data_IF_279185000846
#
_entry.id   IF_279185000846
#
_cell.length_a   1.000
_cell.length_b   1.000
_cell.length_c   1.000
_cell.angle_alpha   90.00
_cell.angle_beta   90.00
_cell.angle_gamma   90.00
#
_symmetry.space_group_name_H-M   'P 1'
#
loop_
_entity.id
_entity.type
_entity.pdbx_description
1 polymer ?
#
# COMPACT_ATOMS: atom_id res chain seq x y z
N UNK A 1 -51.52 30.51 8.14
CA UNK A 1 -50.63 29.60 7.86
C UNK A 1 -51.08 28.18 8.20
N UNK A 2 -51.59 26.97 7.47
CA UNK A 2 -51.82 25.99 8.16
C UNK A 2 -50.69 25.02 8.53
N UNK A 3 -50.49 24.50 9.88
CA UNK A 3 -49.88 23.88 10.77
C UNK A 3 -49.91 22.52 10.34
N UNK A 4 -49.01 22.09 9.87
CA UNK A 4 -49.00 20.40 9.47
C UNK A 4 -48.63 19.28 10.22
N UNK A 5 -49.60 18.74 11.22
CA UNK A 5 -48.86 17.66 12.08
C UNK A 5 -48.04 16.05 11.22
N UNK A 6 -47.10 16.11 11.79
CA UNK A 6 -46.47 14.82 11.37
C UNK A 6 -46.41 13.24 12.21
N UNK A 7 -46.24 12.47 11.62
CA UNK A 7 -46.63 11.96 12.67
C UNK A 7 -45.29 11.14 13.10
N UNK A 8 -45.31 10.78 14.57
CA UNK A 8 -44.23 10.63 15.43
C UNK A 8 -44.06 9.09 14.87
N UNK A 9 -43.05 8.77 14.34
CA UNK A 9 -42.96 7.08 14.18
C UNK A 9 -41.96 6.37 14.86
N UNK A 10 -42.49 5.10 15.06
CA UNK A 10 -41.30 3.96 16.83
C UNK A 10 -40.14 3.94 15.94
N UNK A 11 -38.73 4.42 16.90
CA UNK A 11 -37.33 4.19 16.36
C UNK A 11 -36.81 2.86 16.18
N UNK A 12 -38.00 2.01 16.67
CA UNK A 12 -37.10 0.60 16.31
C UNK A 12 -37.98 -0.09 15.10
N UNK A 13 -38.94 0.21 14.27
CA UNK A 13 -39.61 -0.52 14.19
C UNK A 13 -40.39 0.79 12.55
N UNK A 14 -40.37 1.52 12.76
CA UNK A 14 -41.26 2.73 12.20
C UNK A 14 -42.43 2.93 11.97
N UNK A 15 -42.97 2.11 12.61
CA UNK A 15 -44.79 1.66 12.73
C UNK A 15 -44.81 3.22 13.35
N UNK A 16 -46.13 4.08 12.67
CA UNK A 16 -46.57 4.86 13.40
C UNK A 16 -47.84 5.03 14.51
N UNK A 17 -48.09 3.45 14.66
CA UNK A 17 -49.24 2.98 15.54
C UNK A 17 -48.31 2.77 17.37
N UNK A 18 -48.57 3.97 18.21
CA UNK A 18 -48.35 4.07 19.49
C UNK A 18 -49.72 4.49 20.56
N UNK A 19 -49.21 4.10 21.92
CA UNK A 19 -50.02 4.45 22.86
C UNK A 19 -49.34 5.54 23.97
N UNK A 20 -49.72 6.44 23.89
CA UNK A 20 -48.95 7.35 24.91
C UNK A 20 -49.24 7.00 26.60
N UNK A 21 -48.42 6.96 27.20
CA UNK A 21 -47.81 6.57 28.08
C UNK A 21 -47.78 7.81 29.52
N UNK A 22 -47.43 8.66 29.12
CA UNK A 22 -47.21 10.25 29.76
C UNK A 22 -46.60 11.06 28.67
N UNK A 23 -46.58 12.12 29.86
CA UNK A 23 -45.90 13.53 28.79
C UNK A 23 -44.71 13.15 28.37
N UNK A 24 -44.58 13.02 26.78
CA UNK A 24 -43.35 12.21 25.73
C UNK A 24 -43.32 11.19 25.95
N UNK A 25 -43.96 10.31 26.69
CA UNK A 25 -43.50 8.89 26.80
C UNK A 25 -44.31 8.14 25.86
N UNK A 26 -44.19 7.38 24.87
CA UNK A 26 -44.88 6.13 24.03
C UNK A 26 -44.45 5.00 23.89
N UNK A 27 -45.45 3.95 23.54
CA UNK A 27 -45.29 2.82 23.63
C UNK A 27 -45.39 2.35 22.63
N UNK A 28 -44.90 1.75 21.29
CA UNK A 28 -45.48 0.96 20.21
C UNK A 28 -46.16 0.09 20.14
N UNK A 29 -47.36 0.60 19.44
CA UNK A 29 -48.08 -1.12 19.73
C UNK A 29 -48.52 -2.10 19.07
N UNK A 30 -46.80 -2.27 18.06
CA UNK A 30 -46.09 -3.41 16.74
C UNK A 30 -45.10 -4.21 17.46
N UNK A 31 -44.12 -2.99 18.05
CA UNK A 31 -43.14 -4.23 18.70
C UNK A 31 -43.07 -3.60 20.44
N UNK A 32 -43.74 -3.40 20.83
CA UNK A 32 -43.59 -2.90 22.53
C UNK A 32 -42.96 -2.37 23.01
N UNK A 33 -41.73 -1.55 22.28
CA UNK A 33 -40.88 -0.53 22.36
C UNK A 33 -41.36 0.41 23.32
N UNK A 34 -41.23 1.20 24.19
CA UNK A 34 -41.03 2.17 24.95
C UNK A 34 -39.94 3.07 24.47
N UNK A 35 -40.42 4.42 24.67
CA UNK A 35 -39.48 5.66 23.74
C UNK A 35 -39.87 7.04 24.40
N UNK A 36 -39.05 8.05 24.67
CA UNK A 36 -39.92 9.07 25.54
C UNK A 36 -39.57 10.07 24.21
N UNK A 37 -39.93 11.13 24.20
CA UNK A 37 -39.14 12.44 23.46
C UNK A 37 -38.65 13.33 24.65
N UNK A 38 -37.37 13.29 24.34
CA UNK A 38 -36.46 14.18 24.86
C UNK A 38 -36.71 15.94 23.86
N UNK A 39 -36.71 16.95 24.60
CA UNK A 39 -36.64 18.72 24.32
C UNK A 39 -35.36 18.70 23.78
N UNK A 40 -34.43 18.43 24.26
CA UNK A 40 -32.46 18.37 24.37
C UNK A 40 -31.89 17.09 23.08
N UNK A 41 -31.22 17.90 22.22
CA UNK A 41 -30.65 17.14 21.13
C UNK A 41 -30.00 15.25 21.98
N UNK A 42 -30.49 14.42 21.05
CA UNK A 42 -29.78 13.31 20.91
C UNK A 42 -29.72 12.43 22.41
N UNK A 43 -29.88 11.66 22.85
CA UNK A 43 -29.50 10.48 23.52
C UNK A 43 -31.06 9.76 23.70
N UNK A 44 -31.04 8.71 23.32
CA UNK A 44 -32.48 7.70 23.20
C UNK A 44 -31.60 6.14 24.09
N UNK A 45 -32.68 6.08 25.40
CA UNK A 45 -32.13 5.15 26.33
C UNK A 45 -33.12 4.02 25.85
N UNK A 46 -32.89 3.17 25.42
CA UNK A 46 -33.85 1.83 25.28
C UNK A 46 -33.46 0.51 26.07
N UNK A 47 -34.92 0.66 26.95
CA UNK A 47 -35.10 -0.77 28.08
C UNK A 47 -35.89 -1.93 27.24
N UNK A 48 -35.06 -3.00 26.89
CA UNK A 48 -35.73 -4.43 26.75
C UNK A 48 -36.41 -5.04 27.82
N UNK A 49 -38.00 -5.40 27.88
CA UNK A 49 -38.43 -6.13 29.07
C UNK A 49 -38.75 -7.39 28.18
N UNK A 50 -38.39 -8.62 28.44
CA UNK A 50 -38.88 -9.99 28.40
C UNK A 50 -39.49 -10.17 29.14
N UNK A 51 -41.25 -10.57 29.25
CA UNK A 51 -41.47 -11.31 30.05
C UNK A 51 -41.52 -12.77 30.33
N UNK A 52 -41.65 -12.83 32.02
CA UNK A 52 -40.80 -14.73 32.09
C UNK A 52 -42.22 -15.61 31.77
N UNK A 53 -42.25 -16.31 31.84
CA UNK A 53 -43.16 -17.66 31.31
C UNK A 53 -43.69 -18.30 32.99
N UNK A 54 -44.75 -18.23 33.45
CA UNK A 54 -45.11 -18.85 34.63
C UNK A 54 -45.35 -20.56 34.62
N UNK A 55 -44.14 -20.79 35.78
CA UNK A 55 -44.50 -22.32 36.26
C UNK A 55 -45.47 -22.40 37.19
N UNK A 56 -46.18 -23.58 37.00
CA UNK A 56 -47.33 -24.20 37.99
C UNK A 56 -46.32 -24.97 39.16
N UNK A 57 -46.80 -24.79 40.38
CA UNK A 57 -46.03 -25.35 41.83
C UNK A 57 -47.41 -26.31 42.15
N UNK A 58 -46.59 -27.58 42.25
CA UNK A 58 -47.55 -28.37 43.20
C UNK A 58 -47.19 -28.94 44.28
N UNK A 59 -48.48 -29.04 45.20
CA UNK A 59 -47.68 -29.41 46.46
C UNK A 59 -46.87 -30.10 47.34
N UNK A 60 -46.22 -30.25 47.81
CA UNK A 60 -45.43 -31.48 48.16
C UNK A 60 -45.34 -32.38 49.14
N UNK A 61 -45.26 -33.19 49.00
CA UNK A 61 -45.07 -34.72 49.96
C UNK A 61 -44.10 -34.25 50.46
N UNK A 62 -43.66 -35.33 51.89
CA UNK A 62 -42.54 -35.25 53.07
C UNK A 62 -41.35 -36.02 52.84
N UNK A 63 -41.14 -35.84 51.50
CA UNK A 63 -39.40 -36.22 50.72
C UNK A 63 -39.01 -35.29 50.24
N UNK A 64 -39.27 -33.81 50.29
CA UNK A 64 -38.32 -32.71 49.56
C UNK A 64 -37.22 -32.35 50.44
N UNK A 65 -36.67 -32.65 51.77
CA UNK A 65 -35.88 -32.12 52.37
C UNK A 65 -34.59 -32.30 52.09
N UNK A 66 -34.03 -33.99 51.76
CA UNK A 66 -32.78 -34.22 51.22
C UNK A 66 -32.91 -33.77 49.80
N UNK A 67 -33.86 -33.50 48.66
CA UNK A 67 -33.61 -32.69 47.69
C UNK A 67 -32.84 -31.38 47.60
N UNK A 68 -33.74 -30.44 48.70
CA UNK A 68 -33.41 -29.24 48.74
C UNK A 68 -31.77 -29.11 48.92
N UNK A 69 -31.77 -29.55 50.12
CA UNK A 69 -30.38 -29.42 50.95
C UNK A 69 -29.23 -30.46 49.79
N UNK A 70 -29.44 -31.16 49.26
CA UNK A 70 -28.88 -31.47 47.65
C UNK A 70 -28.49 -30.74 46.52
N UNK A 71 -30.04 -29.75 46.27
CA UNK A 71 -29.77 -28.81 45.62
C UNK A 71 -29.01 -27.33 45.71
N UNK A 72 -29.08 -27.28 47.41
CA UNK A 72 -27.77 -26.14 47.76
C UNK A 72 -26.68 -26.75 47.56
N UNK A 73 -26.12 -28.26 48.00
CA UNK A 73 -25.16 -28.59 47.64
C UNK A 73 -24.40 -28.23 46.53
N UNK A 74 -25.11 -28.53 45.31
CA UNK A 74 -24.96 -28.90 44.38
C UNK A 74 -24.46 -27.25 43.77
N UNK A 75 -25.73 -26.34 44.19
CA UNK A 75 -25.39 -25.31 43.79
C UNK A 75 -24.08 -23.97 44.47
N UNK A 76 -24.04 -24.96 45.69
CA UNK A 76 -22.76 -24.00 46.45
C UNK A 76 -21.25 -24.75 45.48
N UNK A 77 -21.52 -26.43 45.20
CA UNK A 77 -20.69 -26.33 44.47
C UNK A 77 -19.90 -25.89 43.04
N UNK A 78 -21.28 -25.37 42.33
CA UNK A 78 -21.02 -24.91 41.12
C UNK A 78 -20.62 -23.35 41.60
N UNK A 79 -21.20 -22.91 42.42
CA UNK A 79 -20.78 -21.52 42.79
C UNK A 79 -19.03 -21.49 43.26
N UNK A 80 -18.54 -22.22 44.27
CA UNK A 80 -17.12 -22.50 44.58
C UNK A 80 -16.79 -22.95 42.87
N UNK A 81 -16.49 -23.70 42.55
CA UNK A 81 -16.14 -24.31 41.05
C UNK A 81 -16.65 -23.25 40.13
N UNK A 82 -17.63 -22.54 39.62
CA UNK A 82 -17.13 -21.00 39.30
C UNK A 82 -16.57 -19.76 39.96
N UNK A 83 -16.44 -19.61 41.12
CA UNK A 83 -15.37 -18.81 42.09
C UNK A 83 -14.33 -19.35 41.88
N UNK A 84 -13.77 -20.41 41.45
CA UNK A 84 -12.35 -21.16 41.46
C UNK A 84 -12.30 -21.07 39.90
N UNK A 85 -12.80 -21.33 38.97
CA UNK A 85 -12.91 -20.76 37.52
C UNK A 85 -12.83 -19.35 37.04
N UNK A 86 -13.32 -18.98 37.89
CA UNK A 86 -13.15 -17.53 37.57
C UNK A 86 -12.01 -16.71 38.24
N UNK A 87 -11.18 -17.42 39.69
CA UNK A 87 -9.78 -16.84 39.77
C UNK A 87 -8.71 -17.91 39.90
N UNK A 88 -8.95 -19.14 38.88
CA UNK A 88 -7.91 -19.43 38.30
C UNK A 88 -7.85 -18.74 36.38
N UNK A 89 -9.42 -18.39 36.01
CA UNK A 89 -8.80 -17.23 34.72
C UNK A 89 -8.79 -15.76 35.78
N UNK A 90 -7.74 -15.58 36.54
CA UNK A 90 -6.98 -14.51 36.29
C UNK A 90 -7.11 -14.38 34.52
N UNK A 91 -7.67 -13.21 34.33
CA UNK A 91 -7.44 -12.37 32.61
C UNK A 91 -5.82 -12.23 33.24
N UNK A 92 -5.50 -12.74 33.24
CA UNK A 92 -3.69 -12.24 32.55
C UNK A 92 -4.15 -10.84 31.87
N UNK A 93 -3.95 -10.17 32.41
CA UNK A 93 -3.69 -8.91 31.90
C UNK A 93 -3.71 -8.58 30.41
N UNK A 94 -4.29 -8.76 29.51
CA UNK A 94 -4.01 -8.70 27.96
C UNK A 94 -2.97 -7.34 28.51
N UNK A 95 -1.79 -7.46 28.66
CA UNK A 95 -1.45 -5.67 28.24
C UNK A 95 -1.70 -5.98 27.14
N UNK A 96 -2.47 -4.74 26.69
CA UNK A 96 -2.39 -4.21 25.17
C UNK A 96 -0.97 -4.08 24.80
N UNK A 97 -0.40 -5.20 23.97
CA UNK A 97 0.91 -5.03 23.51
C UNK A 97 0.57 -4.10 22.47
N UNK A 98 0.81 -2.29 22.74
CA UNK A 98 0.95 -1.34 22.02
C UNK A 98 2.19 -2.06 20.95
N UNK A 99 1.13 -2.22 19.86
CA UNK A 99 2.60 -2.65 18.78
C UNK A 99 3.42 -1.42 18.08
N UNK A 100 4.66 -1.38 18.82
CA UNK A 100 5.44 0.05 18.52
C UNK A 100 5.09 0.01 17.02
N UNK A 101 4.59 1.23 16.90
CA UNK A 101 4.25 1.74 15.26
C UNK A 101 5.01 1.80 14.45
N UNK A 102 4.85 0.84 13.51
CA UNK A 102 5.64 0.90 12.13
C UNK A 102 5.87 2.26 11.14
N UNK A 103 7.08 2.49 10.65
CA UNK A 103 7.69 3.04 9.96
C UNK A 103 8.02 2.77 8.76
N UNK A 104 7.46 2.84 7.64
CA UNK A 104 7.62 2.49 6.12
C UNK A 104 8.89 3.86 5.81
N UNK A 105 9.98 3.40 4.91
CA UNK A 105 11.32 4.06 4.75
C UNK A 105 11.00 4.27 3.24
N UNK A 106 11.01 3.03 2.69
CA UNK A 106 10.35 2.45 1.05
C UNK A 106 10.13 1.47 0.95
N UNK A 107 9.29 1.50 -0.27
CA UNK A 107 8.40 0.41 -1.02
C UNK A 107 9.09 0.01 -2.59
N UNK A 108 8.79 -1.13 -3.04
CA UNK A 108 8.81 -1.71 -4.36
C UNK A 108 7.72 -2.63 -4.72
N UNK A 109 7.65 -2.49 -5.91
CA UNK A 109 6.96 -3.60 -6.56
C UNK A 109 7.47 -4.48 -7.73
N UNK A 110 8.29 -5.36 -7.70
CA UNK A 110 8.37 -6.57 -8.88
C UNK A 110 7.60 -7.83 -8.84
N UNK A 111 7.76 -8.25 -10.04
CA UNK A 111 7.00 -9.35 -10.69
C UNK A 111 8.34 -10.43 -10.77
N UNK A 112 8.27 -11.69 -9.78
CA UNK A 112 9.33 -12.39 -9.66
C UNK A 112 9.28 -13.60 -11.06
N UNK A 113 10.42 -14.62 -10.48
CA UNK A 113 10.29 -15.21 -11.97
C UNK A 113 9.36 -15.93 -12.52
N UNK A 114 8.23 -15.89 -11.42
CA UNK A 114 7.40 -17.09 -12.07
C UNK A 114 5.67 -15.84 -12.56
N UNK A 115 6.45 -14.02 -12.83
CA UNK A 115 5.44 -13.22 -13.15
C UNK A 115 4.57 -13.13 -11.65
N UNK A 116 4.40 -13.49 -10.41
CA UNK A 116 3.34 -13.38 -9.21
C UNK A 116 4.52 -11.72 -9.17
N UNK A 117 3.06 -10.80 -8.55
CA UNK A 117 3.87 -9.92 -7.83
C UNK A 117 4.35 -9.90 -6.61
N UNK A 118 5.45 -9.06 -6.19
CA UNK A 118 5.86 -8.94 -5.14
C UNK A 118 6.15 -7.53 -4.22
N UNK A 119 5.23 -7.84 -3.19
CA UNK A 119 5.38 -6.14 -2.55
C UNK A 119 6.26 -6.12 -1.72
N UNK A 120 7.55 -5.37 -1.70
CA UNK A 120 8.61 -5.11 -0.73
C UNK A 120 8.69 -3.69 0.08
N UNK A 121 8.50 -4.21 1.29
CA UNK A 121 8.25 -2.66 2.32
C UNK A 121 9.72 -2.61 3.03
N UNK A 122 10.65 -1.44 2.94
CA UNK A 122 11.46 -1.65 4.28
C UNK A 122 10.77 -0.50 5.30
N UNK A 123 10.83 -1.53 6.57
CA UNK A 123 10.47 -0.41 7.71
C UNK A 123 11.28 -0.71 8.68
N UNK A 124 11.03 0.46 9.77
CA UNK A 124 11.44 0.37 11.80
C UNK A 124 10.42 -0.25 11.95
N UNK A 125 10.22 -0.40 13.51
CA UNK A 125 9.73 -1.07 14.73
C UNK A 125 9.63 0.38 15.34
N UNK A 126 10.21 1.23 15.20
CA UNK A 126 9.89 2.90 16.29
C UNK A 126 9.63 3.80 15.34
N UNK A 127 8.85 4.99 15.54
CA UNK A 127 9.00 5.94 14.85
C UNK A 127 10.13 6.50 14.12
N UNK A 128 10.11 7.11 13.21
CA UNK A 128 11.13 7.48 12.33
C UNK A 128 12.19 8.48 13.27
N UNK A 129 11.93 9.36 14.37
CA UNK A 129 11.95 10.13 15.02
C UNK A 129 12.55 9.25 16.25
N UNK A 130 13.82 9.02 16.50
CA UNK A 130 14.41 8.46 17.94
C UNK A 130 15.79 7.81 17.48
N UNK A 131 16.53 7.75 18.76
CA UNK A 131 17.87 7.44 18.66
C UNK A 131 17.54 5.79 19.12
N UNK A 132 16.24 4.91 18.72
CA UNK A 132 16.12 3.48 18.99
C UNK A 132 16.31 2.75 18.14
N UNK A 133 15.75 4.02 16.85
CA UNK A 133 15.65 2.13 16.05
C UNK A 133 17.00 2.20 14.92
N UNK A 134 17.61 1.25 15.51
CA UNK A 134 18.85 0.69 14.52
C UNK A 134 18.92 -0.47 14.08
N UNK A 135 17.34 -1.72 13.72
CA UNK A 135 17.69 -2.29 13.24
C UNK A 135 16.15 -2.02 11.47
N UNK A 136 16.48 -1.99 10.82
CA UNK A 136 15.52 -1.85 9.78
C UNK A 136 15.28 -3.14 8.69
N UNK A 137 13.65 -3.82 8.77
CA UNK A 137 13.50 -4.93 8.28
C UNK A 137 12.63 -4.52 7.14
N UNK A 138 13.37 -5.39 6.06
CA UNK A 138 13.12 -5.80 4.74
C UNK A 138 11.60 -7.01 4.69
N UNK A 139 10.78 -6.51 3.75
CA UNK A 139 9.38 -7.33 4.43
C UNK A 139 9.01 -7.58 2.91
N UNK A 140 8.65 -9.11 2.59
CA UNK A 140 8.59 -9.30 1.06
C UNK A 140 6.72 -9.87 1.03
N UNK A 141 5.83 -9.60 0.43
CA UNK A 141 4.68 -9.72 0.86
C UNK A 141 4.42 -10.48 -0.44
N UNK A 142 2.95 -11.37 -0.69
CA UNK A 142 2.26 -11.39 -1.91
C UNK A 142 1.10 -10.37 -1.85
N UNK A 143 0.85 -9.29 -2.59
CA UNK A 143 -0.12 -8.47 -2.71
C UNK A 143 -1.29 -9.38 -2.66
N UNK A 144 -1.44 -10.23 -3.59
CA UNK A 144 -2.74 -11.14 -3.48
C UNK A 144 -3.60 -11.57 -2.54
N UNK A 145 -2.35 -11.61 -1.12
CA UNK A 145 -3.06 -12.63 -0.42
C UNK A 145 -2.83 -11.93 1.11
N UNK A 146 -1.64 -11.04 0.93
CA UNK A 146 -1.24 -10.65 2.25
C UNK A 146 -0.38 -10.61 2.60
N UNK A 147 -0.25 -12.25 2.63
CA UNK A 147 1.02 -12.79 3.44
C UNK A 147 2.28 -12.60 3.00
N UNK A 148 3.15 -12.81 4.38
CA UNK A 148 4.10 -11.94 4.34
C UNK A 148 4.92 -13.42 3.63
N UNK A 149 6.18 -13.50 2.99
CA UNK A 149 6.78 -14.65 1.97
C UNK A 149 8.22 -14.67 2.82
N UNK A 150 8.53 -13.23 3.10
CA UNK A 150 9.36 -13.01 3.88
C UNK A 150 10.04 -12.11 4.53
N UNK A 151 10.68 -12.06 5.73
CA UNK A 151 10.82 -11.23 6.68
C UNK A 151 12.67 -11.60 6.79
N UNK A 152 13.09 -10.36 6.31
CA UNK A 152 14.94 -9.86 6.61
C UNK A 152 15.38 -8.47 7.30
N UNK A 153 15.65 -8.89 8.62
CA UNK A 153 16.78 -7.88 9.21
C UNK A 153 17.93 -7.23 8.80
N UNK A 154 17.98 -6.43 8.22
CA UNK A 154 18.69 -5.60 7.78
C UNK A 154 20.07 -4.94 8.88
N UNK A 155 20.96 -4.92 9.02
CA UNK A 155 22.18 -4.40 9.80
C UNK A 155 21.75 -2.79 9.36
N UNK A 156 21.85 -1.59 10.28
CA UNK A 156 21.76 -0.44 10.14
C UNK A 156 22.68 -0.08 8.81
N UNK A 157 21.82 0.59 8.27
CA UNK A 157 22.76 1.13 7.05
C UNK A 157 23.44 2.75 7.18
N UNK A 158 24.36 2.30 7.86
CA UNK A 158 24.84 3.79 8.37
C UNK A 158 24.75 4.88 9.73
N UNK A 159 25.10 5.69 9.63
CA UNK A 159 24.04 6.94 10.56
C UNK A 159 23.16 6.98 10.52
N UNK A 160 22.34 7.80 11.60
CA UNK A 160 20.83 8.09 11.87
C UNK A 160 20.13 7.72 10.20
N UNK A 161 18.46 7.51 10.25
CA UNK A 161 18.15 7.35 9.56
C UNK A 161 17.29 8.80 8.63
N UNK A 162 17.44 10.12 9.25
CA UNK A 162 17.13 11.55 9.23
C UNK A 162 17.55 12.12 8.09
N UNK A 163 18.78 11.97 7.32
CA UNK A 163 19.17 12.39 5.90
C UNK A 163 19.07 11.12 5.33
N UNK A 164 18.66 10.36 4.78
CA UNK A 164 18.69 9.31 4.10
C UNK A 164 17.45 8.91 2.96
N UNK A 165 17.68 9.09 1.71
CA UNK A 165 16.77 8.56 0.45
C UNK A 165 17.20 7.15 0.16
N UNK A 166 16.49 6.04 0.52
CA UNK A 166 16.48 5.06 -0.02
C UNK A 166 15.65 4.78 -1.21
N UNK A 167 16.28 4.39 -2.18
CA UNK A 167 16.13 4.33 -3.83
C UNK A 167 15.96 3.08 -4.20
N UNK A 168 14.70 2.44 -4.82
CA UNK A 168 15.07 1.22 -6.08
C UNK A 168 15.37 1.88 -7.47
N UNK A 169 16.31 1.27 -8.03
CA UNK A 169 16.37 1.20 -9.54
C UNK A 169 16.59 -0.08 -9.76
N UNK A 170 15.81 -0.50 -11.10
CA UNK A 170 15.58 -1.51 -12.10
C UNK A 170 16.42 -1.34 -13.11
N UNK A 171 17.39 -1.90 -13.45
CA UNK A 171 18.54 -2.04 -14.18
C UNK A 171 18.13 -3.12 -15.50
N UNK A 172 18.63 -2.57 -16.69
CA UNK A 172 18.16 -3.77 -17.95
C UNK A 172 18.21 -5.06 -17.23
N UNK A 173 17.56 -6.52 -17.75
CA UNK A 173 17.67 -7.50 -17.04
C UNK A 173 16.98 -7.73 -16.03
N UNK A 174 15.84 -6.58 -15.86
CA UNK A 174 15.30 -7.43 -14.43
C UNK A 174 16.02 -7.33 -12.86
N UNK A 175 17.42 -6.43 -12.61
CA UNK A 175 17.76 -6.62 -11.64
C UNK A 175 17.93 -5.10 -10.91
N UNK A 176 16.57 -5.33 -10.38
CA UNK A 176 16.72 -4.40 -9.09
C UNK A 176 17.69 -4.20 -7.94
N UNK A 177 17.49 -2.59 -7.67
CA UNK A 177 18.90 -2.75 -6.67
C UNK A 177 18.23 -1.89 -5.39
N UNK A 178 18.50 -1.78 -4.52
CA UNK A 178 17.74 -1.13 -3.08
C UNK A 178 19.21 0.32 -2.84
N UNK A 179 19.43 1.30 -3.68
CA UNK A 179 20.33 2.24 -2.54
C UNK A 179 20.19 3.07 -1.68
N UNK A 180 21.36 2.60 -0.36
CA UNK A 180 21.11 3.21 0.90
C UNK A 180 22.39 3.45 1.32
N UNK A 181 22.84 4.90 1.49
CA UNK A 181 23.89 5.26 1.77
C UNK A 181 25.17 5.03 0.91
N UNK A 182 26.08 4.32 1.82
CA UNK A 182 27.22 3.89 1.02
C UNK A 182 27.06 2.21 0.51
N UNK A 183 25.63 2.20 0.79
CA UNK A 183 25.26 0.27 0.82
C UNK A 183 24.08 -0.14 -0.47
N UNK A 184 24.48 -1.15 -1.41
CA UNK A 184 23.78 -1.41 -2.62
C UNK A 184 23.71 -2.67 -2.21
N UNK A 185 22.28 -2.83 -1.94
CA UNK A 185 21.53 -4.42 -2.08
C UNK A 185 20.60 -4.75 -3.37
N UNK A 186 21.23 -6.04 -3.62
CA UNK A 186 20.36 -6.34 -4.83
C UNK A 186 19.36 -7.45 -4.34
N UNK A 187 18.05 -7.37 -4.96
CA UNK A 187 17.38 -7.78 -5.23
C UNK A 187 17.35 -9.58 -5.35
N UNK A 188 17.38 -10.18 -4.39
CA UNK A 188 17.01 -11.83 -5.17
C UNK A 188 15.96 -12.63 -5.03
N UNK A 189 15.02 -12.54 -6.30
CA UNK A 189 13.68 -12.88 -6.44
C UNK A 189 13.05 -14.15 -5.87
N UNK A 190 13.97 -15.27 -5.49
CA UNK A 190 13.77 -16.56 -5.21
C UNK A 190 15.01 -16.67 -4.66
N UNK A 191 15.45 -16.35 -3.04
CA UNK A 191 14.20 -17.00 -2.11
C UNK A 191 13.67 -15.44 -1.44
N UNK A 192 13.19 -14.44 -2.14
CA UNK A 192 13.11 -12.95 -1.85
C UNK A 192 14.15 -12.39 -0.65
N UNK A 193 15.11 -11.99 -0.89
CA UNK A 193 16.30 -11.73 -0.28
C UNK A 193 16.88 -9.83 -0.72
N UNK A 194 17.14 -9.23 -0.05
CA UNK A 194 18.08 -8.35 -0.05
C UNK A 194 19.45 -8.85 0.09
N UNK A 195 20.24 -8.46 -0.86
CA UNK A 195 21.90 -8.96 -0.65
C UNK A 195 22.92 -7.77 -0.78
N UNK A 196 23.55 -7.82 0.22
CA UNK A 196 24.41 -6.46 0.57
C UNK A 196 25.51 -6.94 -0.49
N UNK A 197 25.54 -6.44 -1.82
CA UNK A 197 26.37 -6.22 -2.96
C UNK A 197 28.07 -4.98 -2.80
N UNK A 198 27.26 -4.48 -1.85
CA UNK A 198 28.65 -3.46 -1.75
C UNK A 198 29.88 -3.68 -2.27
N UNK A 199 30.60 -4.74 -1.51
CA UNK A 199 31.85 -5.53 -1.16
C UNK A 199 31.95 -6.23 -2.57
N UNK A 200 30.87 -7.24 -2.21
CA UNK A 200 31.47 -8.03 -3.73
C UNK A 200 31.10 -7.36 -4.77
N UNK A 201 30.42 -6.79 -5.18
CA UNK A 201 30.37 -5.98 -6.71
C UNK A 201 31.56 -5.02 -6.80
N UNK A 202 31.98 -4.17 -5.52
CA UNK A 202 32.40 -3.39 -5.93
C UNK A 202 34.19 -3.26 -5.84
N UNK A 203 34.61 -4.62 -4.70
CA UNK A 203 36.11 -5.09 -4.83
C UNK A 203 36.62 -5.76 -6.26
N UNK A 204 35.99 -6.08 -6.98
CA UNK A 204 36.49 -6.67 -8.58
C UNK A 204 37.19 -5.58 -8.82
N UNK A 205 36.94 -4.50 -8.73
CA UNK A 205 37.39 -3.50 -9.55
C UNK A 205 38.36 -2.93 -9.08
N UNK A 206 39.80 -2.66 -9.68
CA UNK A 206 40.94 -2.12 -9.40
C UNK A 206 40.79 -1.02 -8.55
N UNK A 207 39.87 0.21 -9.08
CA UNK A 207 40.12 1.64 -8.45
C UNK A 207 39.20 1.46 -7.26
N UNK A 208 38.30 0.73 -6.84
CA UNK A 208 37.75 0.61 -5.77
C UNK A 208 38.42 0.08 -4.35
N UNK A 209 39.58 0.03 -5.00
CA UNK A 209 40.62 -0.96 -3.61
C UNK A 209 40.83 -0.03 -2.51
N UNK A 210 40.33 1.52 -2.25
CA UNK A 210 41.09 2.08 -1.40
C UNK A 210 39.30 2.33 -0.39
N UNK A 211 38.52 1.93 -0.91
CA UNK A 211 37.20 1.54 -0.56
C UNK A 211 36.13 2.64 -0.89
N UNK A 212 34.78 2.54 -0.61
CA UNK A 212 33.45 3.04 -1.53
C UNK A 212 33.46 4.38 -0.49
N UNK A 213 33.02 5.60 -0.93
CA UNK A 213 32.74 6.72 0.05
C UNK A 213 31.38 7.54 -0.53
N UNK A 214 30.44 6.78 -1.41
CA UNK A 214 29.71 7.48 -1.70
C UNK A 214 29.09 6.40 -3.24
N UNK A 215 27.60 6.02 -3.50
CA UNK A 215 27.01 5.96 -4.49
C UNK A 215 26.21 6.00 -4.61
N UNK A 216 25.94 6.45 -6.00
CA UNK A 216 24.86 7.02 -6.44
C UNK A 216 24.40 6.70 -7.89
N UNK A 217 22.73 6.96 -8.43
CA UNK A 217 22.31 6.64 -9.28
C UNK A 217 22.51 7.43 -10.55
N UNK A 218 23.05 7.28 -11.79
CA UNK A 218 23.32 8.19 -12.39
C UNK A 218 22.21 7.88 -13.47
N UNK A 219 21.27 8.65 -13.79
CA UNK A 219 20.02 8.29 -14.97
C UNK A 219 20.98 8.39 -16.29
N UNK A 220 21.50 9.14 -16.41
CA UNK A 220 22.29 9.39 -17.85
C UNK A 220 22.54 8.54 -18.51
N UNK A 221 23.24 7.76 -18.14
CA UNK A 221 23.84 6.30 -18.37
C UNK A 221 23.16 5.01 -17.92
N UNK A 222 22.27 5.26 -16.92
CA UNK A 222 21.71 3.78 -16.39
C UNK A 222 22.82 3.40 -15.66
N UNK A 223 23.41 4.20 -14.54
CA UNK A 223 24.40 3.41 -13.95
C UNK A 223 24.41 3.98 -12.92
N UNK A 224 25.39 2.74 -11.90
CA UNK A 224 25.75 3.67 -10.65
C UNK A 224 27.25 3.91 -10.47
N UNK A 225 27.28 5.65 -10.03
CA UNK A 225 28.17 6.59 -10.02
C UNK A 225 29.19 5.95 -8.34
N UNK A 226 30.06 5.86 -9.01
CA UNK A 226 30.86 5.33 -7.17
C UNK A 226 32.10 6.38 -7.07
N UNK A 227 32.26 7.00 -6.22
CA UNK A 227 33.32 7.61 -5.42
C UNK A 227 33.33 7.35 -4.32
N UNK A 228 34.92 7.10 -4.50
CA UNK A 228 36.19 6.20 -3.66
C UNK A 228 36.42 6.91 -2.61
N UNK A 229 37.32 6.75 -1.52
CA UNK A 229 38.12 6.96 -0.46
C UNK A 229 39.05 8.02 -0.53
N UNK A 230 40.05 7.24 -1.54
CA UNK A 230 41.27 8.48 -2.30
C UNK A 230 40.42 9.49 -3.65
N UNK A 231 39.25 9.83 -3.74
CA UNK A 231 38.53 10.47 -4.48
C UNK A 231 38.48 10.23 -5.72
N UNK A 232 38.60 9.01 -6.31
CA UNK A 232 38.53 8.49 -7.73
C UNK A 232 37.10 8.34 -7.89
N UNK A 233 36.63 8.46 -9.22
CA UNK A 233 34.84 8.65 -9.56
C UNK A 233 35.23 7.51 -11.01
N UNK A 234 33.97 6.33 -10.63
CA UNK A 234 33.75 5.59 -11.66
C UNK A 234 32.59 5.53 -11.96
N UNK A 235 31.94 4.82 -13.11
CA UNK A 235 30.41 4.30 -13.26
C UNK A 235 30.45 2.64 -13.54
N UNK A 236 29.74 2.24 -12.73
CA UNK A 236 29.37 0.56 -12.72
C UNK A 236 28.29 0.63 -13.62
N UNK A 237 28.50 -0.36 -15.24
CA UNK A 237 27.42 -0.35 -15.60
C UNK A 237 26.42 -1.99 -15.38
N UNK A 238 25.40 -1.96 -15.01
CA UNK A 238 24.56 -3.05 -14.15
C UNK A 238 24.32 -4.11 -15.32
N UNK A 239 23.90 -3.71 -16.52
CA UNK A 239 23.62 -4.53 -17.14
C UNK A 239 24.49 -4.97 -18.20
N UNK A 240 25.73 -4.35 -18.05
CA UNK A 240 26.99 -5.21 -19.07
C UNK A 240 28.34 -6.01 -17.83
N UNK A 241 28.16 -5.23 -16.79
CA UNK A 241 29.05 -5.70 -15.93
C UNK A 241 30.10 -4.46 -15.53
N UNK A 242 30.73 -3.22 -16.85
CA UNK A 242 31.77 -3.10 -17.32
C UNK A 242 32.03 -1.93 -15.65
N UNK A 243 32.92 -1.34 -15.75
CA UNK A 243 33.59 -0.01 -14.97
C UNK A 243 34.29 1.18 -15.98
N UNK A 244 33.84 2.01 -15.81
CA UNK A 244 34.45 2.87 -16.63
C UNK A 244 34.47 4.52 -15.77
N UNK A 245 35.57 4.97 -16.64
CA UNK A 245 35.69 6.70 -16.32
C UNK A 245 34.55 7.38 -17.09
N UNK A 246 34.18 9.11 -16.58
CA UNK A 246 33.41 9.47 -17.81
C UNK A 246 33.85 9.33 -18.69
N UNK A 247 33.48 9.64 -19.83
CA UNK A 247 33.88 10.20 -20.92
C UNK A 247 33.10 9.25 -22.05
N UNK A 248 33.58 9.39 -24.00
CA UNK A 248 33.07 8.65 -24.40
C UNK A 248 32.90 7.04 -24.43
N UNK A 249 33.66 6.21 -23.77
CA UNK A 249 33.86 4.72 -23.77
C UNK A 249 32.91 4.35 -23.28
N UNK A 250 32.09 5.20 -21.85
CA UNK A 250 31.37 5.36 -20.41
C UNK A 250 29.79 5.36 -21.50
N UNK A 251 29.60 6.45 -22.27
CA UNK A 251 28.67 6.64 -22.97
C UNK A 251 28.56 5.90 -24.70
N UNK A 252 28.90 5.11 -25.27
CA UNK A 252 28.85 4.30 -25.67
C UNK A 252 28.57 2.78 -25.22
N UNK A 253 29.02 2.21 -24.18
CA UNK A 253 28.74 1.08 -23.26
C UNK A 253 27.17 1.69 -22.71
N UNK A 254 27.11 2.55 -21.87
CA UNK A 254 25.56 2.92 -21.28
C UNK A 254 24.64 2.79 -22.62
N UNK A 255 24.64 3.38 -23.68
CA UNK A 255 23.79 3.43 -25.25
C UNK A 255 23.92 2.19 -25.49
N UNK A 256 24.93 1.30 -25.60
CA UNK A 256 24.34 -0.28 -26.57
C UNK A 256 23.55 -0.83 -25.25
N UNK A 257 23.51 -0.53 -23.80
CA UNK A 257 22.78 -1.72 -22.81
C UNK A 257 21.42 -0.57 -22.46
N UNK A 258 21.17 0.88 -22.72
CA UNK A 258 20.19 1.22 -22.61
C UNK A 258 18.63 -0.03 -22.58
N UNK A 259 18.26 0.21 -21.62
CA UNK A 259 16.79 -0.34 -21.80
C UNK A 259 15.77 0.13 -22.62
N UNK A 260 15.08 -0.77 -23.59
CA UNK A 260 14.61 -0.71 -24.82
C UNK A 260 13.39 0.12 -24.06
N UNK A 261 13.42 1.75 -23.87
CA UNK A 261 11.78 2.33 -23.85
C UNK A 261 11.24 2.77 -25.16
N UNK A 262 10.04 2.11 -25.41
CA UNK A 262 9.19 2.02 -26.49
C UNK A 262 8.54 3.43 -26.84
N UNK A 263 8.22 3.94 -25.44
CA UNK A 263 7.65 5.53 -25.57
C UNK A 263 8.24 6.23 -24.10
N UNK A 264 7.47 7.64 -24.94
CA UNK A 264 8.34 8.65 -23.93
C UNK A 264 7.08 9.53 -23.58
N UNK A 265 6.92 10.29 -23.20
CA UNK A 265 6.01 11.56 -22.97
C UNK A 265 7.49 13.02 -23.03
N UNK A 266 7.28 13.92 -24.09
CA UNK A 266 8.28 14.98 -24.62
C UNK A 266 7.61 16.17 -24.12
N UNK A 267 8.27 17.55 -23.87
CA UNK A 267 7.87 18.68 -23.47
C UNK A 267 8.15 19.51 -24.73
N UNK A 268 7.40 19.62 -26.21
CA UNK A 268 7.86 20.87 -26.68
C UNK A 268 8.46 21.87 -26.16
N UNK A 269 9.90 22.64 -26.88
CA UNK A 269 10.42 23.28 -26.15
C UNK A 269 9.54 24.67 -26.49
N UNK A 270 9.50 25.12 -25.63
CA UNK A 270 8.12 26.49 -25.59
C UNK A 270 8.78 27.68 -26.14
N UNK A 271 8.27 27.72 -27.47
CA UNK A 271 8.75 28.75 -28.45
C UNK A 271 7.42 29.89 -28.38
N UNK A 272 7.97 30.93 -27.39
CA UNK A 272 7.19 32.13 -27.85
C UNK A 272 5.43 31.90 -26.14
N UNK A 273 4.69 32.09 -26.55
CA UNK A 273 3.61 32.46 -25.21
C UNK A 273 2.45 31.56 -25.85
N UNK A 274 2.71 30.16 -26.83
CA UNK A 274 1.96 29.36 -27.12
C UNK A 274 2.23 27.84 -25.69
N UNK A 275 0.84 27.44 -25.27
CA UNK A 275 0.19 26.58 -24.42
C UNK A 275 1.64 25.03 -24.93
N UNK A 276 1.96 24.56 -24.14
CA UNK A 276 3.00 23.43 -24.60
C UNK A 276 2.49 22.37 -24.17
N UNK A 277 1.66 20.93 -24.65
CA UNK A 277 1.31 19.99 -24.06
C UNK A 277 2.64 18.53 -24.27
N UNK A 278 2.89 18.19 -23.34
CA UNK A 278 3.17 16.94 -23.67
C UNK A 278 3.04 15.66 -25.14
N UNK A 279 4.10 15.60 -25.81
CA UNK A 279 3.67 14.87 -26.85
C UNK A 279 3.81 13.19 -26.28
N UNK A 280 2.86 12.45 -26.67
CA UNK A 280 3.50 10.83 -26.38
C UNK A 280 4.24 10.30 -27.76
N UNK A 281 5.20 9.75 -27.79
CA UNK A 281 6.39 9.67 -28.18
C UNK A 281 6.56 8.16 -28.37
N UNK A 282 6.56 7.79 -29.73
CA UNK A 282 6.87 5.99 -29.47
C UNK A 282 8.63 5.95 -30.38
N UNK A 283 9.20 5.31 -29.55
CA UNK A 283 10.61 5.52 -29.46
C UNK A 283 11.36 4.38 -31.01
N UNK A 284 11.76 4.86 -31.78
CA UNK A 284 12.49 4.03 -32.92
C UNK A 284 13.76 3.58 -32.67
N UNK A 285 13.88 2.57 -32.66
CA UNK A 285 15.71 1.88 -32.35
C UNK A 285 16.38 2.51 -33.49
N UNK A 286 17.32 3.64 -33.29
CA UNK A 286 18.00 4.02 -34.58
C UNK A 286 19.08 3.45 -34.45
N UNK A 287 20.37 3.36 -35.57
CA UNK A 287 21.77 3.92 -35.08
C UNK A 287 21.93 4.83 -34.13
N UNK A 288 22.62 5.17 -33.08
CA UNK A 288 23.63 6.14 -32.56
C UNK A 288 24.26 7.13 -33.20
N UNK A 289 23.77 8.72 -33.47
CA UNK A 289 22.82 8.85 -32.46
C UNK A 289 21.78 9.63 -32.44
N UNK A 290 21.23 9.27 -33.60
CA UNK A 290 19.57 9.46 -34.27
C UNK A 290 18.63 8.92 -33.16
N UNK A 291 17.65 9.60 -32.84
CA UNK A 291 16.35 9.24 -32.03
C UNK A 291 15.22 9.59 -33.11
N UNK A 292 14.87 8.56 -33.86
CA UNK A 292 13.66 8.94 -34.25
C UNK A 292 12.14 8.79 -33.85
N UNK A 293 11.22 9.61 -33.94
CA UNK A 293 10.34 9.24 -33.16
C UNK A 293 9.29 8.74 -33.95
N UNK A 294 8.13 8.78 -33.55
CA UNK A 294 6.33 8.88 -34.45
C UNK A 294 5.51 9.44 -32.99
N UNK A 295 5.18 10.93 -33.31
CA UNK A 295 3.94 11.29 -32.49
C UNK A 295 2.99 10.30 -32.46
N UNK A 296 2.52 9.80 -31.23
CA UNK A 296 1.57 9.09 -31.04
C UNK A 296 0.35 9.99 -30.12
N UNK A 297 0.39 11.31 -29.82
CA UNK A 297 0.00 12.10 -28.94
C UNK A 297 -1.91 11.75 -29.94
N UNK A 298 -2.62 11.86 -31.10
CA UNK A 298 -3.48 11.58 -31.49
C UNK A 298 -4.34 12.59 -31.29
N UNK A 299 -3.89 14.27 -31.12
CA UNK A 299 -4.60 15.01 -30.30
C UNK A 299 -5.01 15.34 -28.95
N UNK A 300 -4.75 13.97 -28.35
CA UNK A 300 -5.09 14.20 -27.25
C UNK A 300 -4.19 15.14 -26.27
N UNK A 301 -4.85 15.33 -25.23
CA UNK A 301 -4.53 16.48 -24.08
C UNK A 301 -3.78 15.79 -22.77
N UNK A 302 -2.91 15.49 -22.21
CA UNK A 302 -1.93 14.91 -21.60
C UNK A 302 -2.27 15.71 -20.24
N UNK A 303 -2.58 15.26 -18.91
CA UNK A 303 -2.29 16.39 -18.38
C UNK A 303 -1.26 15.76 -17.33
N UNK A 304 -0.59 15.69 -16.47
CA UNK A 304 0.89 15.28 -15.80
C UNK A 304 0.63 13.46 -15.97
N UNK A 305 1.13 13.44 -17.32
CA UNK A 305 0.99 12.18 -17.73
C UNK A 305 2.34 11.43 -17.11
N UNK A 306 2.33 9.86 -16.75
CA UNK A 306 3.15 9.05 -16.13
C UNK A 306 3.15 7.88 -16.74
N UNK A 307 4.12 7.16 -17.31
CA UNK A 307 4.03 5.71 -17.99
C UNK A 307 4.54 5.21 -17.09
N UNK A 308 3.27 3.76 -16.47
CA UNK A 308 3.70 3.06 -15.57
C UNK A 308 3.88 1.66 -15.79
N UNK A 309 3.96 1.20 -16.94
CA UNK A 309 4.19 0.52 -17.93
C UNK A 309 4.57 0.51 -19.57
N UNK A 310 5.51 -0.33 -19.86
CA UNK A 310 5.65 -0.25 -21.16
C UNK A 310 6.24 -1.75 -21.96
N UNK A 311 6.04 -1.89 -23.34
CA UNK A 311 6.68 -3.15 -23.89
C UNK A 311 5.62 -3.12 -25.32
N UNK A 312 6.61 -3.45 -26.43
CA UNK A 312 6.35 -3.58 -27.40
C UNK A 312 4.81 -3.87 -27.82
N UNK A 313 3.99 -4.15 -27.20
CA UNK A 313 2.44 -4.41 -27.14
C UNK A 313 1.54 -3.18 -26.68
N UNK A 314 2.33 -2.93 -25.18
CA UNK A 314 1.37 -2.52 -24.28
C UNK A 314 1.90 -1.42 -23.91
N UNK A 315 1.17 -0.22 -23.40
CA UNK A 315 1.64 1.04 -22.69
C UNK A 315 0.49 1.18 -21.72
N UNK A 316 0.74 1.16 -20.72
CA UNK A 316 -0.38 1.65 -19.68
C UNK A 316 0.22 2.99 -19.04
N UNK A 317 -0.80 4.14 -19.21
CA UNK A 317 -0.24 5.44 -18.78
C UNK A 317 -1.33 5.69 -17.09
N UNK A 318 -0.73 6.97 -16.35
CA UNK A 318 -1.53 7.44 -15.27
C UNK A 318 -1.71 8.96 -16.10
N UNK A 319 -2.78 9.83 -16.00
CA UNK A 319 -2.62 10.99 -16.85
C UNK A 319 -3.58 11.63 -15.61
N UNK A 320 -4.27 13.22 -15.06
CA UNK A 320 -5.12 13.22 -14.89
C UNK A 320 -6.18 13.96 -15.87
N UNK A 321 -7.28 14.09 -15.60
CA UNK A 321 -8.44 14.30 -16.48
C UNK A 321 -8.74 15.50 -17.02
N UNK A 322 -7.95 16.67 -15.93
CA UNK A 322 -8.03 17.84 -16.36
C UNK A 322 -6.98 18.33 -15.91
N UNK A 323 -6.30 19.77 -15.91
CA UNK A 323 -5.50 20.81 -15.46
C UNK A 323 -4.98 20.91 -13.94
N UNK A 324 -5.92 20.46 -13.39
CA UNK A 324 -5.81 20.48 -11.89
C UNK A 324 -5.13 19.93 -11.07
N UNK A 325 -4.00 20.70 -11.08
CA UNK A 325 -2.70 19.93 -9.83
C UNK A 325 -3.31 19.10 -8.95
N UNK A 326 -2.92 18.45 -9.03
CA UNK A 326 -2.90 16.98 -7.69
C UNK A 326 -4.42 16.52 -7.43
N UNK A 327 -4.96 16.65 -8.67
CA UNK A 327 -6.38 15.57 -9.01
C UNK A 327 -6.03 14.48 -9.34
N UNK A 328 -7.45 13.49 -9.33
CA UNK A 328 -7.57 12.28 -9.21
C UNK A 328 -6.77 11.72 -10.75
N UNK A 329 -6.23 10.77 -10.63
CA UNK A 329 -5.48 10.17 -11.93
C UNK A 329 -6.60 9.17 -12.18
N UNK A 330 -6.39 9.23 -13.71
CA UNK A 330 -7.17 7.40 -14.48
C UNK A 330 -5.87 7.06 -14.81
N UNK A 331 -6.02 5.74 -14.68
CA UNK A 331 -4.98 4.90 -15.23
C UNK A 331 -6.28 4.40 -16.80
N UNK A 332 -5.16 4.14 -17.61
CA UNK A 332 -5.19 3.93 -18.95
C UNK A 332 -4.01 2.90 -19.70
N UNK A 333 -4.92 1.77 -20.47
CA UNK A 333 -3.89 0.94 -21.25
C UNK A 333 -4.24 1.54 -22.51
N UNK A 334 -2.80 1.57 -23.57
CA UNK A 334 -2.96 1.82 -24.75
C UNK A 334 -2.64 0.58 -25.25
N UNK A 335 -3.17 0.48 -27.01
CA UNK A 335 -2.17 -0.24 -27.91
C UNK A 335 -0.89 0.27 -28.36
N UNK A 336 0.43 -0.30 -28.14
CA UNK A 336 1.56 0.08 -28.54
C UNK A 336 2.12 0.93 -29.88
N UNK A 337 1.48 0.53 -30.49
CA UNK A 337 1.56 0.42 -32.12
C UNK A 337 0.93 1.94 -32.51
N UNK A 338 -0.28 1.56 -32.36
CA UNK A 338 -1.50 2.98 -32.87
C UNK A 338 -1.75 3.91 -31.63
N UNK A 339 -1.69 3.69 -30.44
CA UNK A 339 -1.87 4.39 -29.01
C UNK A 339 -3.45 4.55 -29.15
N UNK A 340 -3.93 3.41 -29.42
CA UNK A 340 -5.65 3.55 -29.55
C UNK A 340 -5.66 2.86 -27.94
N UNK A 341 -7.00 3.74 -27.68
CA UNK A 341 -7.36 3.42 -26.18
C UNK A 341 -7.88 2.01 -25.90
N UNK A 342 -7.51 1.04 -25.43
CA UNK A 342 -8.28 -0.10 -25.26
C UNK A 342 -8.65 -0.69 -23.93
N UNK A 343 -8.05 0.33 -22.88
CA UNK A 343 -9.18 0.38 -21.45
C UNK A 343 -8.97 1.50 -20.83
N UNK A 344 -9.72 2.08 -20.08
CA UNK A 344 -9.60 3.10 -18.89
C UNK A 344 -10.43 2.97 -18.06
N UNK A 345 -9.70 3.47 -16.60
CA UNK A 345 -10.00 3.44 -15.50
C UNK A 345 -10.88 4.24 -14.72
N UNK A 346 -12.07 4.14 -14.05
CA UNK A 346 -12.37 5.98 -13.31
C UNK A 346 -11.19 6.60 -12.49
N UNK A 347 -11.11 7.92 -12.53
CA UNK A 347 -10.46 8.22 -11.80
C UNK A 347 -10.47 7.88 -9.94
N UNK A 348 -9.20 8.20 -9.67
CA UNK A 348 -8.61 7.54 -8.16
C UNK A 348 -7.95 8.73 -7.72
N UNK A 349 -8.45 8.53 -6.23
CA UNK A 349 -7.42 9.75 -5.54
C UNK A 349 -5.94 9.11 -5.66
N UNK A 350 -5.46 8.06 -6.18
CA UNK A 350 -4.18 7.42 -6.13
C UNK A 350 -2.98 7.74 -7.03
N UNK A 351 -2.09 7.82 -6.44
CA UNK A 351 -0.63 8.67 -6.79
C UNK A 351 -0.08 7.13 -7.64
N UNK A 352 0.01 6.57 -8.83
CA UNK A 352 0.52 5.34 -9.32
C UNK A 352 1.83 5.81 -9.59
N UNK A 353 2.89 4.82 -9.22
CA UNK A 353 4.40 4.99 -9.28
C UNK A 353 4.85 4.20 -10.59
N UNK A 354 4.34 2.97 -10.34
CA UNK A 354 4.99 2.15 -11.41
C UNK A 354 4.14 0.92 -11.32
N UNK A 355 4.15 0.12 -12.47
CA UNK A 355 3.68 -1.20 -12.64
C UNK A 355 4.29 -2.50 -13.02
N UNK A 356 4.30 -3.72 -12.66
CA UNK A 356 4.56 -4.54 -13.32
C UNK A 356 3.80 -5.76 -13.59
N UNK A 357 4.29 -6.51 -15.10
CA UNK A 357 3.39 -7.71 -15.66
C UNK A 357 3.54 -9.02 -14.71
N UNK A 358 1.96 -9.32 -14.70
CA UNK A 358 1.87 -10.18 -13.87
C UNK A 358 1.41 -11.46 -15.18
N UNK A 359 1.23 -12.89 -14.38
CA UNK A 359 0.25 -13.67 -15.06
C UNK A 359 -0.80 -13.06 -15.37
N UNK A 360 -1.62 -12.43 -14.32
CA UNK A 360 -3.12 -12.54 -14.54
C UNK A 360 -3.40 -10.82 -15.08
N UNK A 361 -2.60 -10.50 -15.78
CA UNK A 361 -2.80 -8.59 -15.76
C UNK A 361 -1.29 -8.07 -15.33
N UNK A 362 -1.64 -6.95 -14.52
CA UNK A 362 -0.61 -5.92 -14.10
C UNK A 362 -0.79 -5.98 -12.69
N UNK A 363 -0.07 -5.52 -11.75
CA UNK A 363 0.27 -5.08 -10.43
C UNK A 363 1.02 -3.23 -10.24
N UNK A 364 -0.10 -2.53 -10.06
CA UNK A 364 0.18 -1.51 -9.92
C UNK A 364 0.36 -0.58 -8.64
N UNK A 365 1.61 -0.20 -8.43
CA UNK A 365 1.83 0.46 -7.18
C UNK A 365 1.22 1.97 -6.70
N UNK A 366 0.65 2.24 -5.57
CA UNK A 366 0.06 3.22 -5.34
C UNK A 366 0.50 3.86 -4.20
N UNK A 367 0.11 4.96 -3.76
CA UNK A 367 -0.05 5.56 -2.36
C UNK A 367 -1.04 7.31 -2.62
N UNK A 368 -1.67 7.38 -1.19
CA UNK A 368 -2.82 8.65 -1.09
C UNK A 368 -1.92 9.58 -0.61
N UNK A 369 -2.65 10.99 -0.58
CA UNK A 369 -2.29 11.74 -0.17
C UNK A 369 -2.35 12.30 1.30
N UNK A 370 -2.14 13.24 2.37
CA UNK A 370 -2.90 13.41 3.72
C UNK A 370 -4.03 13.02 4.10
N UNK A 371 -5.14 13.38 3.56
CA UNK A 371 -6.92 13.20 3.30
C UNK A 371 -6.84 12.00 3.46
N UNK A 372 -6.37 10.68 3.44
CA UNK A 372 -6.26 9.39 3.25
C UNK A 372 -4.94 8.59 4.44
N UNK A 373 -4.36 9.72 5.29
CA UNK A 373 -3.37 8.91 5.52
C UNK A 373 -2.40 8.30 5.40
N UNK A 374 -1.95 9.29 4.25
CA UNK A 374 -0.73 8.31 2.92
C UNK A 374 -0.92 6.84 2.83
N UNK A 375 -2.15 6.19 3.02
CA UNK A 375 -2.18 4.92 2.97
C UNK A 375 -1.66 4.62 1.45
N UNK A 376 -0.96 3.31 1.48
CA UNK A 376 -0.13 2.71 0.55
C UNK A 376 -0.68 1.10 -0.26
N UNK A 377 -0.56 1.15 -1.46
CA UNK A 377 -0.90 -0.41 -1.57
C UNK A 377 -0.34 -1.00 -3.20
N UNK A 378 -1.07 -1.83 -3.55
CA UNK A 378 -1.10 -2.52 -4.72
C UNK A 378 -2.36 -2.94 -5.24
N UNK A 379 -3.08 -2.36 -6.60
CA UNK A 379 -4.14 -2.32 -6.98
C UNK A 379 -3.65 -4.12 -8.31
N UNK A 380 -4.44 -4.72 -8.77
CA UNK A 380 -4.30 -6.19 -9.39
C UNK A 380 -5.07 -5.93 -10.27
N UNK A 381 -5.14 -5.84 -11.48
CA UNK A 381 -5.89 -5.50 -12.75
C UNK A 381 -5.75 -6.68 -13.37
N UNK A 382 -6.74 -7.16 -14.19
CA UNK A 382 -6.67 -8.02 -15.39
C UNK A 382 -6.07 -7.39 -16.67
N UNK A 383 -5.80 -7.91 -17.51
CA UNK A 383 -5.62 -7.45 -18.83
C UNK A 383 -6.77 -6.51 -19.11
N UNK A 384 -7.95 -6.92 -19.57
CA UNK A 384 -8.63 -6.16 -19.62
C UNK A 384 -8.93 -4.49 -18.59
N UNK A 385 -8.20 -4.12 -17.67
CA UNK A 385 -8.57 -3.52 -16.78
C UNK A 385 -9.53 -3.73 -15.93
N UNK A 386 -10.40 -4.59 -15.37
CA UNK A 386 -10.96 -5.16 -14.31
C UNK A 386 -9.90 -5.04 -13.16
N UNK A 387 -10.53 -4.71 -11.91
CA UNK A 387 -9.80 -4.90 -10.63
C UNK A 387 -10.13 -6.69 -10.69
N UNK A 388 -8.67 -7.08 -9.60
CA UNK A 388 -8.68 -8.33 -9.55
C UNK A 388 -8.95 -8.28 -8.05
N UNK A 389 -8.17 -7.37 -7.28
CA UNK A 389 -7.92 -7.10 -5.78
C UNK A 389 -7.14 -5.56 -5.86
N UNK A 390 -7.63 -5.19 -4.51
CA UNK A 390 -6.64 -4.14 -3.67
C UNK A 390 -6.35 -4.76 -2.75
N UNK A 391 -4.32 -4.30 -2.15
CA UNK A 391 -4.42 -4.55 -1.27
C UNK A 391 -3.72 -3.27 -0.75
N UNK A 392 -4.26 -2.94 0.69
CA UNK A 392 -4.30 -1.98 1.51
C UNK A 392 -3.27 -1.78 2.44
N UNK A 393 -2.13 -0.66 2.84
CA UNK A 393 -1.33 -0.44 3.88
C UNK A 393 -1.36 0.64 4.70
N UNK A 394 -1.81 1.01 5.59
CA UNK A 394 -1.87 2.23 6.53
C UNK A 394 -0.41 2.70 6.65
N UNK A 395 -0.49 4.22 6.96
CA UNK A 395 0.93 4.66 6.78
C UNK A 395 1.53 4.34 8.33
N UNK A 396 1.03 4.03 9.20
CA UNK A 396 1.28 3.71 10.88
C UNK A 396 0.57 1.99 11.38
N UNK A 397 0.92 1.07 11.05
CA UNK A 397 0.59 -0.36 11.65
C UNK A 397 0.89 -0.71 12.76
#
# INVERSE_FOLDING_TARGET
>A
MAKTLRPILCPQCGSPAKTTLGPDLFRCDACQTEYYLDSDDVTVHVQHHYPPTPIPTPPAPMAARYWVASLFLLIAIGALTWLYLRNARHPEQASQVVSKPVSYLTRYLYADARRQPVYVTLRTEAPRWGSDSTAWTAVFLDPRTGQVRREQKLLPLGRHPDNHIYSWHTFPGDRVYLLGNERLYLIESNPDRLIDVTDTLLVRFPPASSGVAQIEFEPSYEALRVLTNDGQTFFYLPASGHVLSKGEALYRAAYANLPRRFFTFEWPERTGDEESWPLLLANRPTHYPVVAFDDLTQNRRFFEPRILYQDAKTLLIAVAPTAKRNGPAVVQCLDAKTARLLWSRPASPYTFHEAVRTTDGFALAYSTGPAQDYVHGIVLLADDGRELHDFQRKRLE
#
